data_IF_620103241040
#
_entry.id   IF_620103241040
#
_cell.length_a   1.000
_cell.length_b   1.000
_cell.length_c   1.000
_cell.angle_alpha   90.00
_cell.angle_beta   90.00
_cell.angle_gamma   90.00
#
_symmetry.space_group_name_H-M   'P 1'
#
loop_
_entity.id
_entity.type
_entity.pdbx_description
1 polymer ?
#
# COMPACT_ATOMS: atom_id res chain seq x y z
N UNK A 1 -24.93 -14.05 19.01
CA UNK A 1 -23.49 -14.46 20.04
C UNK A 1 -22.47 -13.90 19.27
N UNK A 2 -22.20 -12.37 19.60
CA UNK A 2 -21.47 -11.25 19.78
C UNK A 2 -20.18 -12.05 20.90
N UNK A 3 -18.91 -12.29 20.41
CA UNK A 3 -17.95 -12.82 20.95
C UNK A 3 -17.64 -11.56 21.81
N UNK A 4 -17.09 -11.43 22.79
CA UNK A 4 -16.51 -10.45 23.56
C UNK A 4 -15.16 -11.09 23.61
N UNK A 5 -14.21 -11.05 22.63
CA UNK A 5 -12.90 -11.11 22.93
C UNK A 5 -12.47 -9.89 23.84
N UNK A 6 -11.39 -10.01 25.20
CA UNK A 6 -10.58 -8.88 25.51
C UNK A 6 -10.07 -8.71 24.56
N UNK A 7 -9.51 -7.01 24.54
CA UNK A 7 -8.88 -6.07 23.90
C UNK A 7 -7.25 -6.95 23.96
N UNK A 8 -6.87 -7.34 24.69
CA UNK A 8 -5.42 -8.00 24.51
C UNK A 8 -5.32 -9.59 23.45
N UNK A 9 -6.82 -9.65 22.92
CA UNK A 9 -6.81 -11.07 22.18
C UNK A 9 -7.50 -10.90 20.64
N UNK A 10 -7.66 -9.12 20.01
CA UNK A 10 -7.72 -9.06 19.08
C UNK A 10 -6.20 -8.91 18.51
N UNK A 11 -6.37 -10.05 17.55
CA UNK A 11 -4.70 -10.11 16.84
C UNK A 11 -4.70 -8.16 16.27
N UNK A 12 -4.06 -7.51 16.62
CA UNK A 12 -3.61 -5.93 16.45
C UNK A 12 -2.77 -6.61 15.28
N UNK A 13 -3.39 -5.98 13.82
CA UNK A 13 -2.40 -6.47 12.79
C UNK A 13 -1.44 -4.88 12.46
N UNK A 14 -0.51 -5.14 13.49
CA UNK A 14 0.36 -3.60 13.64
C UNK A 14 1.11 -3.76 12.40
N UNK A 15 0.95 -2.83 11.40
CA UNK A 15 1.84 -2.27 10.54
C UNK A 15 2.84 -1.64 11.01
N UNK A 16 3.86 -2.76 9.42
CA UNK A 16 5.63 -2.85 9.38
C UNK A 16 5.62 -1.46 9.36
N UNK A 17 7.11 -1.26 10.05
CA UNK A 17 7.87 -0.19 9.38
C UNK A 17 9.22 -0.32 9.14
N UNK A 18 9.54 0.86 8.18
CA UNK A 18 10.78 0.50 7.42
C UNK A 18 11.22 2.43 7.17
N UNK A 19 12.49 2.22 8.47
CA UNK A 19 13.24 3.27 7.97
C UNK A 19 14.05 2.92 6.57
N UNK A 20 13.50 3.90 6.21
CA UNK A 20 14.62 3.62 4.47
C UNK A 20 14.94 4.74 4.09
N UNK A 21 16.24 4.84 3.51
CA UNK A 21 17.21 6.42 3.15
C UNK A 21 16.74 6.60 2.48
N UNK A 22 16.41 8.35 1.95
CA UNK A 22 15.45 8.60 1.29
C UNK A 22 16.72 9.08 -0.30
N UNK A 23 17.78 8.95 0.15
CA UNK A 23 18.53 9.32 -1.30
C UNK A 23 19.42 8.11 -1.75
N UNK A 24 19.23 7.18 -0.75
CA UNK A 24 20.21 5.82 -0.82
C UNK A 24 19.41 4.35 -0.05
N UNK A 25 18.30 4.66 -0.76
CA UNK A 25 17.42 3.65 -0.47
C UNK A 25 18.04 1.98 -0.09
N UNK A 26 17.95 1.41 1.09
CA UNK A 26 18.21 0.16 1.06
C UNK A 26 17.74 -1.04 0.37
N UNK A 27 18.42 -1.68 -0.99
CA UNK A 27 17.47 -2.87 -1.53
C UNK A 27 17.42 -3.86 -1.04
N UNK A 28 17.18 -4.42 0.38
CA UNK A 28 16.96 -5.17 0.85
C UNK A 28 15.27 -4.91 1.35
N UNK A 29 15.56 -3.52 2.06
CA UNK A 29 13.76 -2.90 2.72
C UNK A 29 12.79 -2.88 1.50
N UNK A 30 13.67 -2.23 0.68
CA UNK A 30 12.72 -2.09 -0.73
C UNK A 30 12.17 -3.36 -1.30
N UNK A 31 12.86 -4.53 -1.39
CA UNK A 31 12.21 -5.82 -1.51
C UNK A 31 11.49 -6.50 -0.78
N UNK A 32 11.73 -6.22 0.01
CA UNK A 32 10.41 -6.68 0.95
C UNK A 32 8.86 -5.87 1.10
N UNK A 33 9.28 -4.42 0.84
CA UNK A 33 8.07 -3.78 0.46
C UNK A 33 7.50 -4.25 -0.87
N UNK A 34 8.13 -3.99 -1.65
CA UNK A 34 7.89 -5.26 -2.96
C UNK A 34 7.00 -6.44 -3.22
N UNK A 35 7.37 -7.04 -2.20
CA UNK A 35 6.84 -8.40 -1.74
C UNK A 35 5.71 -8.59 -0.87
N UNK A 36 5.56 -7.57 0.05
CA UNK A 36 4.43 -7.24 0.72
C UNK A 36 3.32 -6.70 -0.57
N UNK A 37 3.52 -5.90 -1.43
CA UNK A 37 2.49 -5.66 -2.36
C UNK A 37 1.58 -6.53 -3.14
N UNK A 38 3.03 -7.27 -3.55
CA UNK A 38 2.98 -8.70 -4.49
C UNK A 38 2.29 -9.50 -4.19
N UNK A 39 1.89 -9.68 -2.52
CA UNK A 39 0.99 -10.24 -1.41
C UNK A 39 -0.38 -9.97 -1.51
N UNK A 40 -0.61 -8.87 -2.16
CA UNK A 40 -2.01 -7.92 -1.87
C UNK A 40 -1.98 -6.79 -0.28
N UNK A 41 -1.00 -6.70 -0.12
CA UNK A 41 -0.70 -5.67 1.30
C UNK A 41 -0.92 -4.69 0.66
N UNK A 42 -1.19 -3.47 1.39
CA UNK A 42 -1.02 -2.07 1.26
C UNK A 42 0.45 -1.50 1.72
N UNK A 43 0.97 -0.76 1.16
CA UNK A 43 1.99 0.24 1.42
C UNK A 43 2.27 2.15 1.36
N UNK A 44 2.59 2.33 2.68
CA UNK A 44 2.62 3.95 2.23
C UNK A 44 3.78 4.16 1.85
N UNK A 45 4.52 4.92 1.07
CA UNK A 45 5.51 5.72 0.64
C UNK A 45 5.89 7.03 0.28
N UNK A 46 6.85 7.37 0.39
CA UNK A 46 7.20 8.48 -0.09
C UNK A 46 7.53 8.73 -1.58
N UNK A 47 6.21 10.25 -2.05
CA UNK A 47 7.08 10.63 -3.41
C UNK A 47 7.21 12.18 -2.94
N UNK A 48 7.87 12.54 -4.35
CA UNK A 48 8.06 14.01 -4.01
C UNK A 48 6.98 14.76 -3.67
N UNK A 49 5.65 14.65 -4.40
CA UNK A 49 4.63 15.29 -3.80
C UNK A 49 4.26 15.10 -2.22
N UNK A 50 4.26 14.08 -1.96
CA UNK A 50 3.26 13.77 -0.46
C UNK A 50 3.65 11.90 -0.20
N UNK A 51 3.12 11.67 0.70
CA UNK A 51 2.94 10.28 0.87
C UNK A 51 2.29 9.26 0.35
N UNK A 52 2.45 8.35 -0.71
CA UNK A 52 1.14 7.78 -1.11
C UNK A 52 1.03 6.35 -0.58
N UNK A 53 -0.47 5.55 -0.46
CA UNK A 53 -0.76 4.30 -0.83
C UNK A 53 -0.47 3.75 -1.61
N UNK A 54 0.02 3.16 -2.04
CA UNK A 54 0.00 1.39 -3.09
C UNK A 54 -0.25 0.38 -2.68
N UNK A 55 -0.86 -0.11 -3.82
CA UNK A 55 -1.04 -2.20 -4.03
C UNK A 55 -0.80 -2.25 -5.00
N UNK A 56 -1.17 -3.44 -5.19
CA UNK A 56 -0.86 -4.49 -6.35
C UNK A 56 -2.15 -3.95 -7.83
N UNK A 57 -1.73 -3.78 -8.72
CA UNK A 57 -2.94 -3.59 -9.80
C UNK A 57 -3.47 -4.63 -10.34
N UNK A 58 -4.89 -4.33 -9.87
CA UNK A 58 -5.71 -5.37 -10.17
C UNK A 58 -6.21 -6.38 -9.00
N UNK A 59 -5.64 -5.72 -7.99
CA UNK A 59 -6.25 -6.59 -6.30
C UNK A 59 -7.64 -5.63 -6.69
N UNK A 60 -8.66 -6.15 -6.75
CA UNK A 60 -9.83 -5.77 -5.63
C UNK A 60 -10.12 -5.40 -4.37
N UNK A 61 -9.47 -6.61 -3.75
CA UNK A 61 -9.19 -6.16 -2.61
C UNK A 61 -8.62 -5.13 -1.60
N UNK A 62 -7.67 -5.20 -2.33
CA UNK A 62 -6.97 -3.86 -2.13
C UNK A 62 -7.47 -2.52 -1.87
N UNK A 63 -7.55 -2.13 -3.30
CA UNK A 63 -8.51 -1.11 -4.24
C UNK A 63 -9.47 -0.81 -3.19
N UNK A 64 -10.33 -1.78 -2.96
CA UNK A 64 -11.38 -1.11 -1.87
C UNK A 64 -11.33 -0.80 -0.45
N UNK A 65 -9.76 -1.66 -0.12
CA UNK A 65 -9.08 -0.73 1.06
C UNK A 65 -9.07 0.53 1.19
N UNK A 66 -8.12 0.54 0.13
CA UNK A 66 -7.38 2.40 -0.24
C UNK A 66 -9.13 3.02 -0.57
N UNK A 67 -9.98 2.85 -0.89
CA UNK A 67 -11.09 3.81 -1.39
C UNK A 67 -11.86 3.66 0.56
N UNK A 68 -11.65 2.77 1.36
CA UNK A 68 -12.21 2.93 2.60
C UNK A 68 -11.19 3.93 3.06
N UNK A 69 -9.93 4.13 3.55
CA UNK A 69 -8.91 4.24 4.08
C UNK A 69 -9.21 6.02 3.26
N UNK A 70 -8.48 6.42 2.36
CA UNK A 70 -8.83 7.39 1.80
C UNK A 70 -10.65 8.24 1.14
N UNK A 71 -11.52 7.48 1.97
CA UNK A 71 -12.59 8.33 1.96
C UNK A 71 -13.16 8.27 0.43
N UNK A 72 -12.79 7.47 -0.34
CA UNK A 72 -13.12 7.86 -1.93
C UNK A 72 -14.23 7.39 -2.28
N UNK A 73 -14.84 8.33 -3.63
CA UNK A 73 -16.08 7.82 -4.02
C UNK A 73 -15.50 7.01 -5.22
N UNK A 74 -17.10 6.01 -6.11
CA UNK A 74 -17.07 5.31 -6.78
C UNK A 74 -16.60 6.11 -8.45
N UNK A 75 -16.23 7.61 -8.42
CA UNK A 75 -15.95 8.38 -9.28
C UNK A 75 -14.45 8.71 -9.69
N UNK A 76 -13.72 8.68 -7.95
CA UNK A 76 -12.44 9.06 -8.13
C UNK A 76 -11.41 8.45 -9.04
N UNK A 77 -10.89 9.48 -9.89
CA UNK A 77 -9.53 8.18 -10.75
C UNK A 77 -8.60 7.51 -9.73
N UNK A 78 -7.89 6.47 -9.70
CA UNK A 78 -6.65 6.01 -9.16
C UNK A 78 -5.59 6.52 -9.95
N UNK A 79 -4.18 6.56 -9.61
CA UNK A 79 -3.12 6.94 -10.14
C UNK A 79 -2.73 5.49 -10.14
N UNK A 80 -1.89 5.27 -11.63
CA UNK A 80 -1.23 4.63 -11.85
C UNK A 80 0.62 4.94 -11.84
N UNK A 81 1.38 4.24 -10.60
CA UNK A 81 2.66 4.77 -10.84
C UNK A 81 3.18 4.00 -11.76
N UNK A 82 4.17 4.41 -12.50
CA UNK A 82 4.91 3.92 -13.36
C UNK A 82 6.75 4.34 -12.59
N UNK A 83 7.44 3.47 -13.20
CA UNK A 83 8.59 4.20 -13.04
C UNK A 83 8.98 4.79 -14.23
N UNK A 84 8.77 4.23 -15.71
CA UNK A 84 9.15 5.43 -16.65
C UNK A 84 7.58 5.33 -17.46
N UNK A 85 8.21 6.58 -18.62
CA UNK A 85 6.95 6.78 -19.72
C UNK A 85 6.97 5.06 -20.87
N UNK A 86 8.30 4.31 -20.54
CA UNK A 86 8.02 2.84 -21.34
C UNK A 86 7.04 1.99 -20.40
N UNK A 87 7.00 2.04 -19.41
CA UNK A 87 6.35 1.49 -18.51
C UNK A 87 4.26 1.93 -19.06
N UNK A 88 4.25 3.17 -19.14
CA UNK A 88 3.01 3.59 -19.06
C UNK A 88 2.49 3.37 -20.44
N UNK A 89 3.53 3.39 -21.40
CA UNK A 89 2.67 2.91 -23.01
C UNK A 89 2.13 1.21 -22.64
N UNK A 90 2.29 0.30 -21.97
CA UNK A 90 1.87 -1.04 -21.54
C UNK A 90 0.37 -0.86 -20.82
N UNK A 91 -0.02 0.48 -20.98
CA UNK A 91 -1.92 0.37 -19.96
C UNK A 91 -2.69 1.73 -20.96
#
# INVERSE_FOLDING_TARGET
>A
MNSLLPPSEQEVTVSQFFQVHPENPQPRLIKQAAEIIKAGGLVVYPTDSSYALGCQIGDKSAIERIRRLRQLDDKHNFTLMCCDLSQLGLF
#
